data_IF_615029125592
#
_entry.id   IF_615029125592
#
_cell.length_a   1.000
_cell.length_b   1.000
_cell.length_c   1.000
_cell.angle_alpha   90.00
_cell.angle_beta   90.00
_cell.angle_gamma   90.00
#
_symmetry.space_group_name_H-M   'P 1'
#
loop_
_entity.id
_entity.type
_entity.pdbx_description
1 polymer ?
#
# COMPACT_ATOMS: atom_id res chain seq x y z
N UNK A 1 53.31 17.22 25.62
CA UNK A 1 53.28 18.43 24.94
C UNK A 1 52.12 18.64 23.99
N UNK A 2 51.20 19.36 24.50
CA UNK A 2 50.44 20.14 25.30
C UNK A 2 49.58 19.98 26.29
N UNK A 3 49.00 20.45 27.29
CA UNK A 3 47.83 20.14 27.66
C UNK A 3 46.98 21.48 27.57
N UNK A 4 45.55 21.46 27.21
CA UNK A 4 44.80 22.57 27.77
C UNK A 4 43.62 21.80 28.95
N UNK A 5 43.73 22.54 30.33
CA UNK A 5 42.71 22.34 30.84
C UNK A 5 42.01 23.92 30.40
N UNK A 6 40.69 23.63 30.27
CA UNK A 6 40.05 25.29 30.81
C UNK A 6 38.93 24.91 31.83
N UNK A 7 39.16 25.70 32.84
CA UNK A 7 38.33 25.44 34.04
C UNK A 7 37.64 26.20 33.64
N UNK A 8 35.95 25.22 34.08
CA UNK A 8 34.56 25.99 34.27
C UNK A 8 34.34 26.77 35.52
N UNK A 9 33.99 28.45 34.59
CA UNK A 9 33.93 29.07 35.86
C UNK A 9 32.15 29.02 36.59
N UNK A 10 31.93 28.85 37.75
CA UNK A 10 30.42 28.71 38.06
C UNK A 10 29.76 29.83 37.98
N UNK A 11 28.60 29.98 37.99
CA UNK A 11 27.56 30.85 38.09
C UNK A 11 27.03 31.54 39.10
N UNK A 12 27.34 32.50 39.62
CA UNK A 12 26.75 32.63 41.25
C UNK A 12 25.60 32.57 41.05
N UNK A 13 24.79 32.14 42.43
CA UNK A 13 24.03 32.43 42.92
C UNK A 13 23.11 33.85 43.37
N UNK A 14 21.87 33.64 42.32
CA UNK A 14 21.17 35.22 42.39
C UNK A 14 20.47 34.69 43.74
N UNK A 15 20.33 35.73 44.22
CA UNK A 15 19.45 36.11 45.81
C UNK A 15 18.49 35.57 45.15
N UNK A 16 17.26 34.96 46.03
CA UNK A 16 15.78 34.68 45.97
C UNK A 16 15.25 35.81 46.51
N UNK A 17 14.42 36.72 45.84
CA UNK A 17 13.43 37.89 46.83
C UNK A 17 12.23 37.16 47.67
N UNK A 18 12.04 37.93 48.70
CA UNK A 18 11.36 37.32 49.83
C UNK A 18 9.69 37.53 49.07
N UNK A 19 9.24 36.41 49.81
CA UNK A 19 7.93 35.97 49.72
C UNK A 19 6.80 36.85 50.51
N UNK A 20 6.70 38.03 49.53
CA UNK A 20 5.33 38.98 50.04
C UNK A 20 4.94 39.04 48.69
N UNK A 21 3.74 38.58 48.33
CA UNK A 21 2.69 38.78 47.01
C UNK A 21 2.17 37.31 46.85
N UNK A 22 2.19 36.08 47.30
CA UNK A 22 1.24 35.27 47.27
C UNK A 22 -0.55 35.20 47.48
N UNK A 23 -0.84 35.94 47.53
CA UNK A 23 -2.23 35.94 47.90
C UNK A 23 -3.12 36.85 46.30
N UNK A 24 -2.21 36.68 45.10
CA UNK A 24 -2.76 37.68 44.01
C UNK A 24 -3.42 36.69 42.53
N UNK A 25 -2.59 35.42 43.14
CA UNK A 25 -2.67 34.42 42.11
C UNK A 25 -3.81 33.59 41.93
N UNK A 26 -4.30 33.69 43.01
CA UNK A 26 -5.72 32.26 43.55
C UNK A 26 -7.03 32.97 42.21
N UNK A 27 -6.57 34.06 41.97
CA UNK A 27 -7.94 34.28 40.97
C UNK A 27 -7.78 34.56 39.92
N UNK A 28 -6.45 34.32 39.12
CA UNK A 28 -5.93 34.11 37.57
C UNK A 28 -6.19 32.86 37.58
N UNK A 29 -6.67 31.99 38.21
CA UNK A 29 -6.79 30.43 37.75
C UNK A 29 -8.15 30.19 37.45
N UNK A 30 -9.44 30.86 37.92
CA UNK A 30 -10.74 31.19 37.91
C UNK A 30 -11.37 31.58 36.25
N UNK A 31 -10.14 32.06 35.48
CA UNK A 31 -10.20 32.30 33.96
C UNK A 31 -9.69 31.29 33.26
N UNK A 32 -9.54 29.98 33.65
CA UNK A 32 -9.71 29.10 33.04
C UNK A 32 -10.74 28.65 32.23
N UNK A 33 -11.29 29.16 31.39
CA UNK A 33 -12.37 29.34 30.51
C UNK A 33 -12.66 27.83 30.31
N UNK A 34 -13.90 27.06 30.41
CA UNK A 34 -14.49 26.04 30.07
C UNK A 34 -13.97 25.60 28.54
N UNK A 35 -13.49 24.84 28.50
CA UNK A 35 -12.99 24.75 27.13
C UNK A 35 -12.96 22.96 26.70
N UNK A 36 -13.91 22.98 25.68
CA UNK A 36 -13.36 21.59 25.14
C UNK A 36 -12.23 21.31 24.48
N UNK A 37 -11.60 20.74 24.48
CA UNK A 37 -10.17 20.03 24.17
C UNK A 37 -9.66 18.44 23.61
N UNK A 38 -9.48 18.79 22.19
CA UNK A 38 -9.52 17.47 21.29
C UNK A 38 -7.51 17.38 22.18
N UNK A 39 -7.98 15.78 22.44
CA UNK A 39 -6.37 15.13 22.90
C UNK A 39 -5.49 15.33 21.01
N UNK A 40 -4.20 15.78 21.48
CA UNK A 40 -4.13 15.77 20.12
C UNK A 40 -3.38 14.72 19.10
N UNK A 41 -3.83 14.98 17.77
CA UNK A 41 -4.03 13.87 16.55
C UNK A 41 -2.49 14.47 16.11
N UNK A 42 -1.67 13.97 15.78
CA UNK A 42 -0.85 14.14 14.79
C UNK A 42 -1.32 14.77 13.16
N UNK A 43 -0.52 15.77 12.72
CA UNK A 43 -1.61 16.43 11.38
C UNK A 43 -1.44 14.86 10.20
N UNK A 44 -0.20 14.60 10.30
CA UNK A 44 -0.11 13.46 9.35
C UNK A 44 0.21 11.79 10.62
N UNK A 45 -0.83 10.97 10.05
CA UNK A 45 0.01 9.69 10.54
C UNK A 45 -1.45 8.39 9.97
N UNK A 46 -0.55 7.34 10.12
CA UNK A 46 -0.79 5.88 9.62
C UNK A 46 -2.45 5.54 10.40
N UNK A 47 -3.16 5.05 9.93
CA UNK A 47 -4.37 4.85 10.24
C UNK A 47 -4.55 3.60 11.12
N UNK A 48 -3.65 2.82 11.06
CA UNK A 48 -3.37 2.19 12.52
C UNK A 48 -2.60 2.53 13.39
N UNK A 49 -1.92 4.05 13.72
CA UNK A 49 -1.69 4.73 14.75
C UNK A 49 -2.77 5.51 15.25
N UNK A 50 -4.06 5.51 14.81
CA UNK A 50 -5.23 6.30 15.51
C UNK A 50 -4.96 5.33 16.77
N UNK A 51 -5.09 5.48 17.75
CA UNK A 51 -5.61 5.03 19.24
C UNK A 51 -6.98 5.77 19.37
N UNK A 52 -7.25 5.52 21.12
CA UNK A 52 -7.95 6.44 21.73
C UNK A 52 -8.16 7.64 21.68
N UNK A 53 -9.02 8.07 21.01
CA UNK A 53 -9.14 10.04 21.28
C UNK A 53 -9.59 10.29 22.37
N UNK A 54 -9.21 11.03 22.94
CA UNK A 54 -9.85 11.94 24.27
C UNK A 54 -10.52 13.31 24.17
N UNK A 55 -11.50 13.81 24.23
CA UNK A 55 -11.98 15.00 24.49
C UNK A 55 -12.17 15.42 25.86
N UNK A 56 -11.50 16.47 26.31
CA UNK A 56 -11.79 16.99 27.43
C UNK A 56 -12.64 18.23 27.55
N UNK A 57 -13.86 18.19 28.48
CA UNK A 57 -14.84 18.87 28.79
C UNK A 57 -15.09 18.94 30.19
N UNK A 58 -15.78 20.26 30.53
CA UNK A 58 -16.37 20.49 31.85
C UNK A 58 -17.74 20.25 32.09
N UNK A 59 -18.51 20.26 30.24
CA UNK A 59 -19.91 19.85 30.31
C UNK A 59 -20.22 18.27 30.28
N UNK A 60 -21.39 18.27 31.22
CA UNK A 60 -22.00 16.89 31.20
C UNK A 60 -21.96 15.61 30.27
N UNK A 61 -21.60 16.70 28.13
CA UNK A 61 -22.03 16.34 27.23
C UNK A 61 -21.26 17.09 26.22
N UNK A 62 -20.97 16.13 25.48
CA UNK A 62 -20.48 17.04 23.86
C UNK A 62 -21.25 16.52 22.47
N UNK A 63 -21.22 17.26 21.57
CA UNK A 63 -21.81 16.88 20.15
C UNK A 63 -20.58 16.34 19.90
N UNK A 64 -20.10 15.33 18.68
CA UNK A 64 -18.92 14.68 18.17
C UNK A 64 -19.28 14.67 16.31
N UNK A 65 -18.35 14.99 16.13
CA UNK A 65 -18.63 14.99 14.51
C UNK A 65 -17.56 14.49 13.80
N UNK A 66 -17.31 13.87 13.47
CA UNK A 66 -15.93 13.07 12.42
C UNK A 66 -16.41 12.37 10.97
N UNK A 67 -15.48 12.70 10.14
CA UNK A 67 -15.63 12.36 8.84
C UNK A 67 -14.52 13.02 8.26
N UNK A 68 -15.31 12.88 6.95
CA UNK A 68 -14.07 13.20 5.67
C UNK A 68 -14.25 14.98 5.17
N UNK A 69 -13.53 15.34 4.42
CA UNK A 69 -14.40 16.34 4.27
C UNK A 69 -16.00 16.80 3.34
N UNK A 70 -16.29 15.62 2.36
CA UNK A 70 -17.32 15.51 1.74
C UNK A 70 -18.55 14.28 2.33
N UNK A 71 -17.87 13.81 3.80
CA UNK A 71 -19.12 12.65 4.46
C UNK A 71 -18.47 12.57 6.03
N UNK A 72 -19.74 12.89 6.74
CA UNK A 72 -19.92 12.55 8.04
C UNK A 72 -19.58 10.83 8.37
N UNK A 73 -18.83 10.25 8.97
CA UNK A 73 -18.99 9.17 9.39
C UNK A 73 -19.16 8.85 10.90
N UNK A 74 -19.48 9.86 11.94
CA UNK A 74 -19.63 9.62 13.07
C UNK A 74 -20.60 10.73 13.24
N UNK A 75 -21.46 10.71 14.30
CA UNK A 75 -21.94 11.96 14.54
C UNK A 75 -22.92 11.43 15.58
N UNK A 76 -23.05 12.08 16.67
CA UNK A 76 -23.80 11.84 17.78
C UNK A 76 -23.41 12.70 19.30
N UNK A 77 -24.12 12.45 20.23
CA UNK A 77 -24.15 13.31 21.94
C UNK A 77 -23.80 12.38 22.69
N UNK A 78 -21.93 12.70 23.16
CA UNK A 78 -21.76 11.94 23.75
C UNK A 78 -21.54 12.32 25.46
N UNK A 79 -21.96 11.33 26.08
CA UNK A 79 -21.35 11.62 27.94
C UNK A 79 -20.04 11.58 28.51
N UNK A 80 -19.78 12.98 28.90
CA UNK A 80 -18.45 12.93 29.76
C UNK A 80 -18.82 11.95 30.93
N UNK A 81 -17.53 10.83 31.17
CA UNK A 81 -17.07 10.40 32.03
C UNK A 81 -15.73 10.84 32.95
N UNK A 82 -16.36 11.83 33.67
CA UNK A 82 -15.16 12.61 34.89
C UNK A 82 -14.29 13.52 33.75
N UNK A 83 -15.24 14.68 33.46
CA UNK A 83 -14.98 15.47 32.54
C UNK A 83 -14.09 15.06 30.96
N UNK A 84 -13.88 13.48 30.66
CA UNK A 84 -13.88 13.12 29.69
C UNK A 84 -14.46 12.69 28.79
N UNK A 85 -14.51 12.47 27.33
CA UNK A 85 -15.31 11.52 26.28
C UNK A 85 -14.30 11.07 25.46
N UNK A 86 -14.33 9.73 25.59
CA UNK A 86 -13.27 8.70 25.16
C UNK A 86 -14.30 8.31 23.50
N UNK A 87 -13.43 8.29 21.81
CA UNK A 87 -13.82 7.95 21.29
C UNK A 87 -12.77 6.80 20.60
N UNK A 88 -13.70 5.67 20.66
CA UNK A 88 -13.27 4.22 20.38
C UNK A 88 -13.20 4.11 18.92
N UNK A 89 -12.07 3.06 18.18
CA UNK A 89 -12.48 2.35 17.14
C UNK A 89 -12.58 2.86 15.93
N UNK A 90 -12.04 4.39 15.80
CA UNK A 90 -11.81 5.67 14.55
C UNK A 90 -10.66 4.87 13.39
N UNK A 91 -10.31 3.88 13.90
CA UNK A 91 -8.91 3.28 13.29
C UNK A 91 -10.53 2.68 11.91
N UNK A 92 -11.17 1.88 12.46
CA UNK A 92 -12.15 1.08 11.27
C UNK A 92 -12.89 1.87 10.31
N UNK A 93 -13.31 3.05 10.76
CA UNK A 93 -13.77 3.96 9.76
C UNK A 93 -12.93 4.60 9.44
N UNK A 94 -12.17 5.22 9.58
CA UNK A 94 -10.73 5.85 8.83
C UNK A 94 -10.10 4.59 7.39
N UNK A 95 -10.41 3.33 7.77
CA UNK A 95 -9.78 2.33 6.74
C UNK A 95 -10.95 2.33 5.75
N UNK A 96 -11.63 2.18 6.26
CA UNK A 96 -13.06 1.89 5.50
C UNK A 96 -13.60 3.35 4.32
N UNK A 97 -13.16 4.48 4.93
CA UNK A 97 -13.85 5.54 4.60
C UNK A 97 -12.13 5.63 3.31
N UNK A 98 -11.14 5.47 3.53
CA UNK A 98 -9.80 5.38 2.58
C UNK A 98 -10.14 4.67 1.69
N UNK A 99 -11.18 3.51 2.27
CA UNK A 99 -11.14 1.70 0.84
C UNK A 99 -11.66 2.84 -0.26
N UNK A 100 -13.18 3.25 0.38
CA UNK A 100 -14.11 3.02 -0.16
C UNK A 100 -14.11 4.48 -1.74
N UNK A 101 -13.03 5.08 -1.28
CA UNK A 101 -12.38 6.28 -2.21
C UNK A 101 -11.55 5.37 -3.29
N UNK A 102 -11.00 4.90 -2.87
CA UNK A 102 -9.98 3.50 -3.92
C UNK A 102 -8.31 4.22 -3.74
N UNK A 103 -8.24 5.54 -3.28
CA UNK A 103 -7.27 6.00 -2.93
C UNK A 103 -6.35 5.50 -1.40
N UNK A 104 -5.12 5.99 -1.05
CA UNK A 104 -3.80 5.56 0.10
C UNK A 104 -4.28 6.68 1.52
N UNK A 105 -5.03 7.74 0.97
CA UNK A 105 -4.56 8.80 1.82
C UNK A 105 -5.75 9.64 2.22
N UNK A 106 -6.53 10.03 2.99
CA UNK A 106 -7.57 11.23 2.98
C UNK A 106 -7.58 12.03 4.58
N UNK A 107 -8.12 13.33 3.99
CA UNK A 107 -8.27 14.11 4.99
C UNK A 107 -9.59 13.49 5.52
N UNK A 108 -9.33 13.88 7.23
CA UNK A 108 -10.46 13.67 8.47
C UNK A 108 -10.58 15.04 8.96
N UNK A 109 -11.48 15.16 9.50
CA UNK A 109 -11.85 16.56 10.64
C UNK A 109 -12.66 15.55 11.67
N UNK A 110 -12.33 16.21 12.92
CA UNK A 110 -12.73 15.79 14.23
C UNK A 110 -13.63 17.28 14.97
N UNK A 111 -15.21 17.46 15.53
CA UNK A 111 -14.88 18.56 15.51
C UNK A 111 -15.90 17.91 16.64
N UNK A 112 -15.77 18.76 18.12
CA UNK A 112 -16.24 18.27 19.51
C UNK A 112 -16.89 20.08 19.76
N UNK A 113 -18.83 19.52 19.79
CA UNK A 113 -19.10 21.27 20.33
C UNK A 113 -20.19 20.92 21.31
N UNK A 114 -19.91 22.33 22.14
CA UNK A 114 -21.41 22.20 23.08
C UNK A 114 -21.54 23.90 23.21
N UNK A 115 -22.88 24.21 23.00
CA UNK A 115 -23.58 24.99 22.26
C UNK A 115 -22.58 26.16 21.58
N UNK A 116 -21.97 27.19 21.99
CA UNK A 116 -20.80 28.61 21.15
C UNK A 116 -19.82 27.81 21.75
N UNK A 117 -19.57 25.94 22.11
CA UNK A 117 -17.84 26.31 22.41
C UNK A 117 -17.72 25.04 21.62
N UNK A 118 -16.74 25.01 20.66
CA UNK A 118 -16.47 24.28 19.70
C UNK A 118 -14.60 23.68 19.78
N UNK A 119 -14.38 22.70 19.69
CA UNK A 119 -13.08 22.35 18.97
C UNK A 119 -12.66 21.53 18.13
N UNK A 120 -11.93 22.06 17.33
CA UNK A 120 -12.37 21.20 15.87
C UNK A 120 -10.25 20.61 15.97
N UNK A 121 -10.08 19.66 15.13
CA UNK A 121 -8.78 19.29 14.70
C UNK A 121 -9.08 18.58 13.14
N UNK A 122 -8.12 18.85 12.36
CA UNK A 122 -7.94 18.30 10.72
C UNK A 122 -6.44 17.24 10.99
N UNK A 123 -6.54 16.10 10.17
CA UNK A 123 -5.16 15.63 10.14
C UNK A 123 -5.31 14.38 8.77
N UNK A 124 -4.36 14.18 8.29
CA UNK A 124 -4.68 12.89 7.03
C UNK A 124 -4.10 11.81 7.31
N UNK A 125 -4.72 10.99 7.03
CA UNK A 125 -4.59 9.44 7.59
C UNK A 125 -4.11 8.53 6.87
N UNK A 126 -3.01 8.10 6.28
CA UNK A 126 -2.45 6.96 5.40
C UNK A 126 -2.63 5.75 5.74
N UNK A 127 -3.27 4.77 4.50
CA UNK A 127 -4.08 3.48 5.07
C UNK A 127 -2.95 2.56 5.52
N UNK A 128 -3.15 2.10 6.70
CA UNK A 128 -2.16 0.91 6.82
C UNK A 128 -2.91 0.04 7.33
N UNK A 129 -3.27 -1.47 7.20
CA UNK A 129 -4.08 -2.49 7.52
C UNK A 129 -3.26 -3.52 8.38
N UNK A 130 -1.57 -3.07 9.03
CA UNK A 130 -0.79 -3.38 9.08
C UNK A 130 -0.69 -2.81 10.65
N UNK A 131 -0.42 -3.54 11.62
CA UNK A 131 0.16 -2.49 12.82
C UNK A 131 1.82 -2.10 12.76
N UNK A 132 2.35 -1.47 12.80
CA UNK A 132 3.57 -0.51 12.59
C UNK A 132 3.64 0.57 13.56
N UNK A 133 4.50 -0.49 14.76
CA UNK A 133 5.50 0.04 15.62
C UNK A 133 6.43 1.49 15.64
N UNK A 134 5.80 2.26 15.54
CA UNK A 134 6.77 3.43 15.15
C UNK A 134 6.60 4.76 15.70
N UNK A 135 7.34 4.87 16.14
CA UNK A 135 7.84 6.22 17.45
C UNK A 135 7.39 7.76 16.37
N UNK A 136 8.16 7.46 15.32
CA UNK A 136 8.03 8.65 14.40
C UNK A 136 7.61 8.25 13.29
N UNK A 137 6.75 8.81 12.21
CA UNK A 137 6.45 8.22 10.94
C UNK A 137 7.60 8.77 10.02
N UNK A 138 7.88 10.03 10.10
CA UNK A 138 8.52 10.84 9.19
C UNK A 138 9.61 9.92 8.19
N UNK A 139 11.05 9.56 9.16
CA UNK A 139 11.75 8.48 8.78
C UNK A 139 11.32 7.42 7.69
N UNK A 140 9.49 6.66 7.66
CA UNK A 140 8.96 6.12 6.84
C UNK A 140 8.98 6.51 5.22
N UNK A 141 8.11 7.62 5.88
CA UNK A 141 7.83 8.71 4.61
C UNK A 141 8.99 9.43 4.11
N UNK A 142 10.35 9.58 4.65
CA UNK A 142 11.09 10.48 3.59
C UNK A 142 11.86 9.36 3.57
N UNK A 143 12.30 8.10 3.77
CA UNK A 143 13.16 7.29 3.35
C UNK A 143 12.98 5.65 2.30
N UNK A 144 11.91 6.05 2.99
CA UNK A 144 10.97 4.37 2.54
C UNK A 144 9.80 4.46 1.04
N UNK A 145 10.16 3.98 0.11
CA UNK A 145 8.71 3.34 -0.82
C UNK A 145 7.70 2.95 0.51
N UNK A 146 6.46 3.06 0.06
CA UNK A 146 5.32 2.34 0.54
C UNK A 146 5.56 0.64 -0.24
N UNK A 147 6.37 0.06 0.16
CA UNK A 147 6.61 -1.71 0.33
C UNK A 147 7.76 -2.33 1.08
N UNK A 148 7.17 -3.26 1.48
CA UNK A 148 7.93 -3.63 2.55
C UNK A 148 9.55 -4.58 1.76
N UNK A 149 9.55 -4.65 0.45
CA UNK A 149 10.17 -4.63 0.04
C UNK A 149 11.41 -4.16 -0.52
N UNK A 150 12.78 -4.33 0.31
CA UNK A 150 13.65 -2.75 -0.53
C UNK A 150 14.43 -3.86 -1.78
N UNK A 151 14.26 -4.90 -2.33
CA UNK A 151 14.67 -5.31 -3.54
C UNK A 151 13.69 -6.57 -4.00
N UNK A 152 13.78 -6.71 -5.20
CA UNK A 152 12.27 -8.05 -5.92
C UNK A 152 13.24 -8.30 -7.43
N UNK A 153 12.96 -9.58 -7.52
CA UNK A 153 12.94 -10.14 -8.85
C UNK A 153 11.38 -9.50 -9.88
N UNK A 154 11.83 -9.65 -10.84
CA UNK A 154 10.54 -9.21 -12.01
C UNK A 154 11.26 -9.69 -13.39
N UNK A 155 9.94 -10.24 -13.98
CA UNK A 155 10.05 -10.82 -15.41
C UNK A 155 10.24 -9.43 -16.11
N UNK A 156 11.24 -9.86 -17.44
CA UNK A 156 11.75 -8.69 -18.50
C UNK A 156 10.92 -8.21 -18.89
N UNK A 157 9.47 -8.53 -19.39
CA UNK A 157 8.31 -7.84 -20.13
C UNK A 157 7.24 -7.17 -18.69
N UNK A 158 8.01 -6.84 -17.91
CA UNK A 158 7.06 -6.78 -17.07
C UNK A 158 7.01 -5.05 -16.65
N UNK A 159 5.77 -4.79 -15.92
CA UNK A 159 5.97 -3.56 -15.38
C UNK A 159 5.96 -3.71 -13.96
N UNK A 160 6.44 -2.61 -13.06
CA UNK A 160 6.64 -2.46 -11.80
C UNK A 160 5.74 -1.08 -11.29
N UNK A 161 4.97 -1.17 -10.14
CA UNK A 161 4.66 0.26 -9.26
C UNK A 161 6.01 0.55 -8.24
N UNK A 162 6.14 1.31 -8.18
CA UNK A 162 6.36 2.18 -7.30
C UNK A 162 5.89 3.46 -6.38
N UNK A 163 5.52 3.55 -5.10
CA UNK A 163 4.72 4.17 -4.41
C UNK A 163 5.40 4.95 -3.33
N UNK A 164 5.03 5.91 -3.20
CA UNK A 164 5.37 6.76 -2.24
C UNK A 164 4.18 8.01 -1.69
N UNK A 165 4.68 8.36 -0.16
CA UNK A 165 4.43 9.62 0.62
C UNK A 165 4.65 10.54 -0.12
N UNK A 166 4.34 11.76 -0.93
CA UNK A 166 4.66 12.90 -0.76
C UNK A 166 4.00 14.09 -0.50
N UNK A 167 4.80 14.95 0.12
CA UNK A 167 4.34 16.22 1.07
C UNK A 167 4.19 16.91 0.10
N UNK A 168 3.10 18.43 0.30
CA UNK A 168 2.54 19.38 -0.47
C UNK A 168 3.65 19.73 -1.31
N UNK A 169 3.07 20.47 -2.43
CA UNK A 169 4.03 20.90 -3.19
C UNK A 169 6.06 20.10 -3.79
N UNK A 170 6.18 19.19 -3.29
CA UNK A 170 6.70 18.21 -2.87
C UNK A 170 7.77 18.10 -4.56
N UNK A 171 8.52 18.30 -5.31
CA UNK A 171 9.11 18.15 -6.99
C UNK A 171 10.19 17.41 -6.70
N UNK A 172 10.06 16.25 -6.83
CA UNK A 172 11.24 15.59 -7.10
C UNK A 172 11.58 14.88 -8.40
N UNK A 173 12.47 14.83 -8.56
CA UNK A 173 12.80 13.92 -9.73
C UNK A 173 13.26 12.43 -9.66
N UNK A 174 12.62 11.71 -9.97
CA UNK A 174 12.84 10.02 -9.60
C UNK A 174 13.90 9.99 -10.90
N UNK A 175 15.43 9.26 -10.23
CA UNK A 175 16.49 8.49 -11.42
C UNK A 175 15.90 6.98 -11.43
N UNK A 176 16.54 6.74 -12.50
CA UNK A 176 16.65 5.43 -12.63
C UNK A 176 18.61 4.57 -12.65
N UNK A 177 18.84 4.32 -11.74
CA UNK A 177 20.15 3.46 -11.88
C UNK A 177 19.90 2.16 -12.47
N UNK A 178 20.81 1.38 -13.61
CA UNK A 178 20.90 0.52 -14.00
C UNK A 178 22.05 -0.30 -14.22
N UNK A 179 21.67 -1.43 -13.76
CA UNK A 179 23.01 -2.36 -14.13
C UNK A 179 23.19 -3.27 -15.56
N UNK A 180 23.61 -3.39 -16.55
CA UNK A 180 23.49 -3.86 -17.89
C UNK A 180 24.56 -4.36 -18.46
N UNK A 181 24.72 -5.68 -19.27
CA UNK A 181 25.80 -6.24 -20.29
C UNK A 181 25.39 -5.69 -21.38
N UNK A 182 27.07 -5.60 -21.99
CA UNK A 182 26.93 -5.09 -23.34
C UNK A 182 27.89 -5.70 -23.79
N UNK A 183 28.08 -7.08 -25.30
CA UNK A 183 28.94 -8.09 -25.51
C UNK A 183 29.72 -8.35 -24.03
N UNK A 184 28.57 -9.21 -23.18
CA UNK A 184 28.82 -9.72 -22.08
C UNK A 184 29.52 -9.50 -21.52
N UNK A 185 29.38 -7.86 -21.48
CA UNK A 185 30.72 -7.12 -20.18
C UNK A 185 29.98 -6.15 -19.50
N UNK A 186 29.87 -6.45 -18.14
CA UNK A 186 28.67 -5.55 -17.01
C UNK A 186 29.47 -4.40 -17.31
N UNK A 187 28.04 -3.65 -17.14
CA UNK A 187 28.07 -1.87 -17.35
C UNK A 187 27.34 -1.31 -16.19
N UNK A 188 27.26 -0.20 -16.01
CA UNK A 188 26.45 0.51 -15.25
C UNK A 188 26.06 2.29 -15.86
N UNK A 189 24.50 2.63 -16.03
CA UNK A 189 24.52 3.77 -16.00
C UNK A 189 23.35 4.37 -15.41
N UNK A 190 22.97 5.61 -15.24
CA UNK A 190 22.05 6.36 -14.48
C UNK A 190 21.19 7.31 -15.48
N UNK A 191 19.87 7.08 -15.76
CA UNK A 191 19.29 9.00 -16.34
C UNK A 191 18.28 9.04 -14.98
N UNK A 192 17.39 9.77 -15.57
CA UNK A 192 16.09 10.91 -15.06
C UNK A 192 15.18 10.23 -15.76
N UNK A 193 14.53 9.50 -14.75
CA UNK A 193 12.91 8.66 -15.27
C UNK A 193 12.11 9.55 -15.74
N UNK A 194 11.74 10.94 -14.89
CA UNK A 194 11.13 11.92 -14.81
C UNK A 194 11.11 12.44 -13.23
N UNK A 195 9.74 13.26 -13.74
CA UNK A 195 9.58 14.54 -12.62
C UNK A 195 8.46 13.61 -11.73
N UNK A 196 8.12 13.15 -10.74
CA UNK A 196 7.04 13.41 -9.97
C UNK A 196 6.40 15.14 -9.72
N UNK A 197 5.58 15.24 -10.62
CA UNK A 197 4.78 16.87 -10.35
C UNK A 197 3.68 16.67 -9.64
N UNK A 198 4.20 16.76 -8.11
CA UNK A 198 2.87 16.87 -7.01
C UNK A 198 2.82 18.19 -7.24
N UNK A 199 1.52 18.78 -8.12
CA UNK A 199 0.36 19.45 -8.38
C UNK A 199 -0.61 19.66 -6.81
N UNK A 200 0.13 18.59 -5.87
CA UNK A 200 -0.75 18.46 -4.55
C UNK A 200 -1.32 19.49 -4.03
N UNK A 201 -2.53 20.08 -3.47
CA UNK A 201 -3.22 20.77 -2.52
C UNK A 201 -2.68 20.36 -1.48
N UNK A 202 -2.78 19.25 -1.37
CA UNK A 202 -2.18 18.81 0.13
C UNK A 202 -1.11 17.26 0.29
N UNK A 203 -0.90 16.89 1.13
CA UNK A 203 0.13 15.31 0.86
C UNK A 203 -0.78 14.35 0.22
N UNK A 204 -0.18 13.71 -0.41
CA UNK A 204 -0.86 12.13 -1.09
C UNK A 204 0.10 11.38 -1.38
N UNK A 205 -0.46 10.27 -1.70
CA UNK A 205 0.35 9.35 -2.21
C UNK A 205 0.38 8.96 -3.22
N UNK A 206 1.57 8.80 -4.27
CA UNK A 206 1.81 8.59 -5.43
C UNK A 206 2.42 7.84 -5.99
N UNK A 207 1.68 7.36 -7.15
CA UNK A 207 2.40 5.89 -7.90
C UNK A 207 3.04 6.37 -9.05
N UNK A 208 4.12 5.86 -9.04
CA UNK A 208 4.67 5.60 -10.98
C UNK A 208 4.39 4.20 -11.46
N UNK A 209 4.19 4.10 -12.91
CA UNK A 209 4.32 2.82 -13.54
C UNK A 209 6.04 2.37 -14.43
N UNK A 210 6.61 1.67 -14.44
CA UNK A 210 8.17 1.47 -15.13
C UNK A 210 7.90 0.41 -16.03
N UNK A 211 7.86 0.34 -16.92
CA UNK A 211 7.46 -1.04 -17.95
C UNK A 211 9.31 -1.03 -18.07
N UNK A 212 9.79 -2.23 -18.30
CA UNK A 212 11.40 -2.89 -18.18
C UNK A 212 11.57 -2.37 -19.38
N UNK A 213 10.69 -2.81 -20.80
CA UNK A 213 11.01 -2.88 -21.76
C UNK A 213 11.73 -0.88 -21.91
N UNK A 214 11.02 -0.32 -21.73
CA UNK A 214 11.15 1.21 -21.83
C UNK A 214 12.00 1.57 -21.24
N UNK A 215 13.06 0.99 -19.58
CA UNK A 215 14.34 1.22 -19.41
C UNK A 215 15.35 0.73 -20.03
N UNK A 216 15.00 -0.71 -20.90
CA UNK A 216 16.21 -1.41 -21.46
C UNK A 216 16.18 -0.72 -22.84
N UNK A 217 15.15 -0.34 -23.31
CA UNK A 217 15.52 0.80 -24.53
C UNK A 217 15.91 2.05 -24.48
N UNK A 218 15.65 2.48 -23.20
CA UNK A 218 16.54 3.84 -22.60
C UNK A 218 18.07 3.97 -22.85
N UNK A 219 18.43 2.57 -22.12
CA UNK A 219 19.91 2.09 -21.56
C UNK A 219 20.47 2.09 -23.03
N UNK A 220 19.77 0.85 -24.28
CA UNK A 220 20.20 1.00 -25.31
C UNK A 220 20.98 2.30 -26.21
N UNK A 221 19.65 3.05 -25.76
CA UNK A 221 19.95 4.34 -26.90
C UNK A 221 21.25 4.97 -25.87
N UNK A 222 21.39 4.98 -24.60
CA UNK A 222 22.09 5.35 -23.97
C UNK A 222 24.10 5.13 -24.00
N UNK A 223 23.67 3.65 -24.38
CA UNK A 223 24.89 2.60 -25.10
C UNK A 223 25.11 3.12 -26.43
N UNK A 224 24.43 3.28 -26.82
CA UNK A 224 24.47 3.35 -28.52
C UNK A 224 24.42 2.29 -29.20
N UNK A 225 23.95 0.91 -28.19
CA UNK A 225 23.99 -0.46 -28.89
C UNK A 225 22.82 -1.27 -28.19
N UNK A 226 22.45 -2.63 -28.31
CA UNK A 226 21.48 -3.83 -28.12
C UNK A 226 22.03 -3.71 -26.43
N UNK A 227 21.61 -3.63 -25.44
CA UNK A 227 22.07 -4.27 -23.98
C UNK A 227 21.18 -5.22 -23.71
N UNK A 228 22.00 -6.28 -22.79
CA UNK A 228 20.65 -6.96 -21.80
C UNK A 228 20.58 -6.15 -20.16
N UNK A 229 19.72 -5.80 -19.68
CA UNK A 229 19.12 -4.96 -18.57
C UNK A 229 19.05 -6.35 -17.93
N UNK A 230 20.07 -6.13 -16.90
CA UNK A 230 20.33 -7.25 -15.72
C UNK A 230 19.72 -6.28 -14.26
N UNK A 231 19.65 -5.36 -13.91
CA UNK A 231 19.12 -4.80 -12.33
C UNK A 231 18.63 -3.11 -13.00
N UNK A 232 18.17 -2.70 -12.14
CA UNK A 232 17.75 -1.16 -12.05
C UNK A 232 16.78 -0.78 -10.73
N UNK A 233 17.65 -0.14 -10.13
CA UNK A 233 17.16 0.67 -8.54
C UNK A 233 16.60 1.81 -9.29
N UNK A 234 15.25 1.73 -8.36
CA UNK A 234 14.85 3.74 -8.48
C UNK A 234 14.88 3.82 -7.18
N UNK A 235 15.14 5.47 -7.29
CA UNK A 235 15.48 6.67 -6.38
C UNK A 235 14.67 7.60 -6.79
N UNK A 236 14.08 7.98 -5.39
CA UNK A 236 13.60 9.06 -4.89
C UNK A 236 13.98 9.95 -3.79
N UNK A 237 14.16 10.86 -3.87
CA UNK A 237 14.94 11.39 -2.80
C UNK A 237 16.07 10.32 -1.94
N UNK A 238 16.00 10.47 -1.11
CA UNK A 238 16.31 9.51 -0.25
C UNK A 238 16.07 8.00 0.08
N UNK A 239 14.35 7.68 -0.87
CA UNK A 239 14.33 6.34 -0.97
C UNK A 239 14.47 5.33 -2.13
N UNK A 240 14.93 4.10 -1.93
CA UNK A 240 15.30 3.40 -2.92
C UNK A 240 15.00 1.98 -2.69
N UNK A 241 14.50 1.76 -4.03
CA UNK A 241 14.12 0.01 -4.27
C UNK A 241 14.66 -1.00 -5.82
N UNK A 242 14.90 -1.63 -5.62
CA UNK A 242 15.90 -2.13 -6.91
C UNK A 242 14.87 -3.54 -7.49
N UNK A 243 15.12 -3.53 -8.77
CA UNK A 243 14.47 -4.80 -9.28
C UNK A 243 15.35 -5.66 -10.17
N UNK A 244 15.30 -6.90 -9.65
CA UNK A 244 16.62 -7.73 -10.76
C UNK A 244 15.61 -8.16 -11.55
N UNK A 245 16.28 -8.23 -13.03
CA UNK A 245 15.36 -9.16 -14.06
C UNK A 245 15.83 -10.69 -14.01
N UNK A 246 15.11 -11.26 -14.11
CA UNK A 246 14.55 -12.34 -14.10
C UNK A 246 14.50 -13.24 -15.12
N UNK A 247 15.61 -13.69 -16.21
CA UNK A 247 15.31 -14.41 -17.43
C UNK A 247 15.12 -15.88 -17.73
N UNK A 248 15.46 -16.37 -16.55
CA UNK A 248 15.19 -17.89 -15.91
C UNK A 248 14.01 -18.38 -16.24
N UNK A 249 13.10 -17.61 -15.64
CA UNK A 249 11.91 -18.38 -15.72
C UNK A 249 10.56 -17.21 -16.49
N UNK A 250 10.97 -17.58 -18.09
CA UNK A 250 10.09 -16.99 -18.75
C UNK A 250 8.19 -17.48 -18.61
N UNK A 251 8.30 -18.64 -17.74
CA UNK A 251 7.22 -19.05 -17.12
C UNK A 251 6.69 -18.27 -16.10
N UNK A 252 7.06 -17.63 -15.06
CA UNK A 252 6.93 -17.51 -13.68
C UNK A 252 5.62 -16.00 -14.11
N UNK A 253 4.91 -15.93 -12.72
CA UNK A 253 3.43 -15.39 -12.76
C UNK A 253 3.76 -14.05 -11.85
N UNK A 254 3.35 -12.80 -12.80
CA UNK A 254 3.24 -11.64 -12.16
C UNK A 254 1.58 -11.36 -11.48
N UNK A 255 1.67 -11.08 -10.07
CA UNK A 255 0.83 -10.80 -9.60
C UNK A 255 1.00 -9.32 -9.30
N UNK A 256 -0.26 -8.54 -9.06
CA UNK A 256 -0.37 -7.17 -9.17
C UNK A 256 -1.34 -7.09 -8.10
N UNK A 257 -1.35 -5.89 -6.97
CA UNK A 257 -2.28 -6.34 -5.79
C UNK A 257 -2.21 -4.72 -5.02
N UNK A 258 -3.10 -4.49 -4.32
CA UNK A 258 -2.64 -3.36 -2.94
C UNK A 258 -2.45 -3.92 -2.05
N UNK A 259 -1.26 -3.51 -1.50
CA UNK A 259 -0.63 -3.57 -0.54
C UNK A 259 -1.18 -2.96 0.44
N UNK A 260 -0.46 -2.70 2.45
CA UNK A 260 -0.55 -2.87 3.40
C UNK A 260 -1.07 -1.45 3.57
N UNK A 261 -0.64 -0.86 2.66
CA UNK A 261 -0.65 0.89 2.37
C UNK A 261 -1.74 1.58 1.09
N UNK A 262 -2.67 0.39 0.63
CA UNK A 262 -3.53 0.31 -0.30
C UNK A 262 -2.82 1.19 -1.59
N UNK A 263 -1.76 0.82 -1.56
CA UNK A 263 -0.83 1.13 -3.22
C UNK A 263 -0.87 0.05 -4.19
N UNK A 264 -0.57 0.12 -4.95
CA UNK A 264 -0.38 -0.54 -6.04
C UNK A 264 1.13 -1.16 -5.97
N UNK A 265 1.03 -2.19 -5.95
CA UNK A 265 2.51 -3.05 -5.70
C UNK A 265 2.04 -4.39 -6.37
N UNK A 266 3.31 -5.02 -7.32
CA UNK A 266 3.56 -6.37 -7.44
C UNK A 266 4.53 -7.63 -6.99
N UNK A 267 4.40 -8.73 -7.29
CA UNK A 267 5.80 -9.69 -6.73
C UNK A 267 5.30 -10.48 -8.30
N UNK A 268 6.28 -10.69 -8.40
CA UNK A 268 6.93 -12.14 -9.53
C UNK A 268 7.21 -13.37 -8.50
N UNK A 269 6.33 -13.98 -9.06
CA UNK A 269 6.27 -15.54 -8.54
C UNK A 269 7.55 -16.22 -9.22
N UNK A 270 8.62 -16.90 -9.57
CA UNK A 270 8.88 -17.93 -10.36
C UNK A 270 7.93 -19.41 -10.19
N UNK A 271 7.40 -19.84 -10.76
CA UNK A 271 6.54 -21.19 -11.19
C UNK A 271 5.65 -21.23 -12.20
N UNK A 272 5.56 -22.27 -12.32
CA UNK A 272 4.39 -23.37 -13.21
C UNK A 272 3.46 -23.25 -12.43
N UNK A 273 2.61 -22.69 -13.34
CA UNK A 273 0.51 -23.09 -12.57
C UNK A 273 0.51 -24.10 -13.31
N UNK A 274 -0.81 -24.87 -12.97
CA UNK A 274 -1.38 -26.19 -13.18
C UNK A 274 -3.22 -25.32 -13.29
N UNK A 275 -3.28 -25.00 -14.61
CA UNK A 275 -4.93 -25.33 -14.98
C UNK A 275 -6.04 -26.21 -14.26
N UNK A 276 -6.83 -26.35 -13.47
CA UNK A 276 -7.82 -27.49 -13.19
C UNK A 276 -9.06 -26.84 -13.46
N UNK A 277 -9.69 -27.81 -14.65
CA UNK A 277 -11.24 -27.26 -15.13
C UNK A 277 -11.93 -28.43 -14.17
N UNK A 278 -12.72 -28.42 -13.69
CA UNK A 278 -14.02 -29.07 -12.89
C UNK A 278 -15.41 -28.64 -13.05
N UNK A 279 -16.31 -29.57 -12.97
CA UNK A 279 -17.71 -29.08 -13.64
C UNK A 279 -18.40 -29.97 -12.57
N UNK A 280 -19.13 -29.05 -12.33
CA UNK A 280 -20.90 -29.36 -11.08
C UNK A 280 -21.28 -29.57 -12.08
N UNK A 281 -21.91 -30.61 -12.12
CA UNK A 281 -23.11 -31.13 -13.32
C UNK A 281 -24.63 -31.43 -12.40
N UNK A 282 -25.90 -30.93 -12.74
CA UNK A 282 -27.15 -31.41 -11.86
C UNK A 282 -27.76 -31.75 -12.59
N UNK A 283 -28.38 -33.53 -12.07
CA UNK A 283 -29.22 -34.47 -12.86
C UNK A 283 -30.42 -34.44 -13.06
N UNK A 284 -31.34 -33.95 -13.79
CA UNK A 284 -32.58 -34.39 -14.01
C UNK A 284 -33.02 -36.09 -14.24
N UNK A 285 -34.07 -36.39 -13.36
CA UNK A 285 -34.58 -37.73 -14.06
C UNK A 285 -36.45 -36.87 -15.16
N UNK A 286 -36.76 -37.25 -16.43
CA UNK A 286 -37.53 -37.49 -16.89
C UNK A 286 -38.16 -38.43 -17.31
N UNK A 287 -39.31 -39.13 -17.25
CA UNK A 287 -39.71 -40.32 -17.48
C UNK A 287 -38.96 -41.17 -17.56
N UNK A 288 -38.34 -41.81 -16.80
CA UNK A 288 -37.15 -42.56 -16.83
C UNK A 288 -35.80 -42.59 -17.58
N UNK A 289 -35.43 -41.08 -18.22
CA UNK A 289 -34.61 -41.08 -18.43
C UNK A 289 -33.87 -39.67 -17.65
N UNK A 290 -31.85 -39.80 -17.38
CA UNK A 290 -31.86 -39.29 -17.00
C UNK A 290 -30.79 -37.77 -17.76
N UNK A 291 -31.08 -36.76 -17.72
CA UNK A 291 -30.50 -35.41 -18.32
C UNK A 291 -29.92 -33.94 -17.28
N UNK A 292 -28.94 -34.10 -17.82
CA UNK A 292 -28.06 -32.59 -17.82
C UNK A 292 -29.15 -31.85 -17.49
N UNK A 293 -29.50 -30.69 -16.60
CA UNK A 293 -30.37 -29.66 -16.89
C UNK A 293 -29.48 -28.45 -16.22
N UNK A 294 -28.52 -28.71 -15.57
CA UNK A 294 -27.30 -28.09 -15.02
C UNK A 294 -25.85 -27.90 -14.83
N UNK A 295 -24.94 -27.34 -16.04
CA UNK A 295 -23.13 -27.20 -15.72
C UNK A 295 -22.82 -26.14 -15.69
N UNK A 296 -22.30 -25.87 -13.98
CA UNK A 296 -21.27 -24.87 -14.02
C UNK A 296 -19.97 -25.47 -13.86
N UNK A 297 -18.91 -24.92 -15.02
CA UNK A 297 -17.53 -25.18 -14.74
C UNK A 297 -16.80 -24.00 -14.24
N UNK A 298 -16.28 -24.19 -13.13
CA UNK A 298 -15.00 -23.75 -12.54
C UNK A 298 -13.37 -24.48 -12.90
N UNK A 299 -12.80 -23.27 -13.54
CA UNK A 299 -11.56 -23.30 -13.81
C UNK A 299 -10.73 -22.52 -12.42
N UNK A 300 -9.63 -23.22 -11.65
CA UNK A 300 -9.03 -22.90 -10.83
C UNK A 300 -7.19 -22.90 -11.45
N UNK A 301 -6.56 -22.18 -10.50
CA UNK A 301 -5.18 -22.00 -11.15
C UNK A 301 -4.30 -22.42 -9.79
N UNK A 302 -3.35 -23.71 -10.18
CA UNK A 302 -2.25 -23.69 -8.72
C UNK A 302 -1.49 -23.28 -9.01
N UNK A 303 -0.38 -22.85 -8.08
CA UNK A 303 1.08 -22.57 -8.36
C UNK A 303 1.96 -23.24 -7.14
N UNK A 304 2.56 -23.83 -7.20
CA UNK A 304 4.03 -23.52 -6.28
C UNK A 304 5.19 -23.45 -7.06
N UNK A 305 5.85 -21.83 -5.80
CA UNK A 305 7.02 -21.56 -6.19
C UNK A 305 8.27 -22.50 -5.80
N UNK A 306 9.45 -21.63 -6.74
CA UNK A 306 10.48 -22.17 -6.79
C UNK A 306 10.93 -21.58 -5.37
N UNK A 307 12.35 -21.52 -4.98
CA UNK A 307 12.73 -20.78 -3.74
C UNK A 307 12.52 -19.38 -4.11
N UNK A 308 12.20 -18.72 -2.74
CA UNK A 308 11.86 -17.24 -2.71
C UNK A 308 12.78 -16.85 -1.65
N UNK A 309 13.11 -15.10 -1.82
CA UNK A 309 14.37 -14.96 -0.94
C UNK A 309 13.24 -14.05 0.04
N UNK A 310 13.76 -13.78 1.34
CA UNK A 310 12.96 -13.04 2.65
C UNK A 310 11.93 -11.71 2.20
N UNK A 311 12.31 -11.15 1.28
CA UNK A 311 11.75 -9.53 0.62
C UNK A 311 10.40 -10.19 -0.39
N UNK A 312 10.55 -10.97 -0.70
CA UNK A 312 9.22 -12.00 -1.55
C UNK A 312 8.00 -12.67 -0.61
N UNK A 313 8.93 -13.34 0.33
CA UNK A 313 7.92 -13.94 1.02
C UNK A 313 6.88 -12.99 1.71
N UNK A 314 7.71 -11.93 2.30
CA UNK A 314 6.91 -10.70 3.23
C UNK A 314 6.27 -9.74 1.86
N UNK A 315 5.97 -9.78 0.48
CA UNK A 315 5.48 -9.25 -0.24
C UNK A 315 4.14 -10.59 -0.85
N UNK A 316 4.68 -11.94 -0.49
CA UNK A 316 3.75 -12.92 -0.93
C UNK A 316 2.61 -12.84 0.63
N UNK A 317 2.96 -12.24 1.31
CA UNK A 317 2.30 -11.90 2.96
C UNK A 317 0.98 -11.25 2.36
N UNK A 318 1.28 -10.10 1.91
CA UNK A 318 0.75 -8.71 1.23
C UNK A 318 -0.32 -9.42 0.58
N UNK A 319 0.41 -9.57 -0.85
CA UNK A 319 -0.41 -10.44 -1.57
C UNK A 319 -1.77 -11.52 -0.95
N UNK A 320 -1.63 -12.48 -0.12
CA UNK A 320 -2.48 -13.13 0.13
C UNK A 320 -3.77 -12.18 1.49
N UNK A 321 -3.22 -11.25 2.09
CA UNK A 321 -4.27 -10.42 2.76
C UNK A 321 -5.04 -9.34 2.29
N UNK A 322 -3.97 -9.05 0.34
CA UNK A 322 -5.12 -8.79 -0.29
C UNK A 322 -6.73 -8.58 -0.54
N UNK A 323 -7.48 -7.81 -0.72
CA UNK A 323 -8.78 -7.70 -1.28
C UNK A 323 -8.83 -7.01 -2.46
N UNK A 324 -7.96 -6.94 -3.06
CA UNK A 324 -7.63 -6.80 -4.63
C UNK A 324 -6.18 -6.90 -5.56
N UNK A 325 -6.49 -8.01 -6.22
CA UNK A 325 -5.64 -9.09 -6.56
C UNK A 325 -5.61 -9.35 -8.25
N UNK A 326 -4.62 -8.69 -8.84
CA UNK A 326 -4.90 -8.56 -10.98
C UNK A 326 -3.77 -9.47 -11.31
N UNK A 327 -3.94 -9.88 -12.49
CA UNK A 327 -3.04 -10.25 -13.42
C UNK A 327 -3.19 -9.79 -14.50
N UNK A 328 -2.19 -9.67 -15.57
CA UNK A 328 -1.58 -9.20 -16.94
C UNK A 328 -3.21 -10.04 -17.62
N UNK A 329 -3.91 -8.98 -18.73
CA UNK A 329 -4.32 -10.01 -19.20
C UNK A 329 -3.51 -10.48 -20.65
N UNK A 330 -3.11 -12.11 -20.87
CA UNK A 330 -2.76 -12.72 -22.01
C UNK A 330 -2.67 -11.96 -23.54
N UNK A 331 -3.73 -11.51 -23.70
CA UNK A 331 -3.50 -10.55 -25.08
C UNK A 331 -3.58 -9.45 -25.00
N UNK A 332 -3.57 -8.49 -24.23
CA UNK A 332 -3.38 -6.90 -24.45
C UNK A 332 -2.13 -6.80 -24.37
N UNK A 333 -1.48 -5.75 -24.71
CA UNK A 333 -0.30 -4.51 -24.76
C UNK A 333 -0.09 -4.25 -23.14
N UNK A 334 0.71 -4.34 -22.26
CA UNK A 334 0.91 -3.71 -21.24
C UNK A 334 0.82 -2.64 -20.97
N UNK A 335 -0.89 -2.25 -20.70
CA UNK A 335 -1.07 -1.14 -20.85
C UNK A 335 -1.09 -0.75 -18.97
N UNK A 336 0.65 0.22 -18.02
CA UNK A 336 0.94 0.59 -17.08
C UNK A 336 0.16 0.81 -16.22
N UNK A 337 -1.32 0.03 -16.00
CA UNK A 337 -2.22 0.70 -15.25
C UNK A 337 -3.03 -0.69 -14.42
N UNK A 338 -2.96 0.05 -12.98
CA UNK A 338 -3.39 -1.14 -12.17
C UNK A 338 -5.03 -1.79 -12.78
N UNK A 339 -5.95 -0.30 -12.76
CA UNK A 339 -6.92 -1.02 -12.85
C UNK A 339 -7.50 -1.30 -14.20
N UNK A 340 -6.90 -1.10 -14.96
CA UNK A 340 -6.60 -2.47 -16.53
C UNK A 340 -6.59 -4.00 -16.52
N UNK A 341 -5.69 -4.07 -15.12
CA UNK A 341 -5.78 -5.75 -15.32
C UNK A 341 -6.88 -6.42 -14.72
N UNK A 342 -6.48 -7.92 -14.96
CA UNK A 342 -7.76 -8.38 -15.05
C UNK A 342 -7.50 -9.05 -13.28
N UNK A 343 -9.18 -8.68 -12.57
CA UNK A 343 -9.04 -9.20 -11.07
C UNK A 343 -9.42 -10.73 -11.11
N UNK A 344 -8.59 -10.74 -10.19
CA UNK A 344 -8.77 -12.54 -9.51
C UNK A 344 -9.11 -12.88 -8.04
N UNK A 345 -9.38 -13.96 -7.77
CA UNK A 345 -9.76 -14.37 -6.37
C UNK A 345 -8.67 -15.58 -5.99
N UNK A 346 -7.73 -14.89 -5.11
CA UNK A 346 -7.12 -16.14 -3.90
C UNK A 346 -7.87 -16.78 -3.10
N UNK A 347 -7.95 -18.20 -3.80
CA UNK A 347 -9.23 -18.91 -2.65
C UNK A 347 -8.25 -19.84 -1.72
N UNK A 348 -6.92 -20.19 -1.99
CA UNK A 348 -6.07 -20.73 -1.00
C UNK A 348 -4.55 -20.27 -0.91
N UNK A 349 -4.11 -19.96 -0.12
CA UNK A 349 -2.49 -19.41 0.41
C UNK A 349 -1.78 -20.27 1.13
N UNK A 350 -0.77 -20.53 1.07
CA UNK A 350 0.23 -20.49 2.43
C UNK A 350 2.13 -20.32 1.61
N UNK A 351 2.42 -19.43 2.68
CA UNK A 351 3.66 -19.27 2.88
C UNK A 351 4.81 -20.00 3.88
N UNK A 352 5.47 -20.71 3.28
CA UNK A 352 6.33 -21.20 4.11
C UNK A 352 8.01 -20.77 4.03
N UNK A 353 8.13 -19.93 5.35
CA UNK A 353 9.29 -19.04 5.65
C UNK A 353 9.97 -20.07 6.64
N UNK A 354 11.45 -20.37 5.67
CA UNK A 354 12.32 -21.90 7.02
C UNK A 354 13.31 -20.81 7.77
N UNK A 355 13.44 -21.60 8.45
CA UNK A 355 14.07 -20.74 9.83
C UNK A 355 15.72 -21.08 9.31
N UNK A 356 16.06 -22.10 8.71
CA UNK A 356 16.79 -22.51 8.16
C UNK A 356 17.48 -22.67 7.05
N UNK A 357 19.20 -22.27 6.60
CA UNK A 357 19.44 -21.42 5.37
C UNK A 357 19.41 -22.96 4.10
N UNK A 358 19.31 -23.88 4.68
CA UNK A 358 19.23 -24.80 3.69
C UNK A 358 17.56 -25.39 3.68
N UNK A 359 16.66 -24.95 3.92
CA UNK A 359 15.48 -24.79 3.32
C UNK A 359 14.85 -23.88 2.41
N UNK A 360 15.04 -23.90 1.51
CA UNK A 360 13.74 -22.32 0.50
C UNK A 360 12.50 -22.23 1.65
N UNK A 361 12.39 -20.63 1.03
CA UNK A 361 10.94 -20.45 1.18
C UNK A 361 10.70 -20.88 -0.01
N UNK A 362 9.20 -21.01 0.32
CA UNK A 362 8.33 -21.04 -0.42
C UNK A 362 6.83 -20.67 -0.58
N UNK A 363 6.19 -20.43 -1.57
CA UNK A 363 4.71 -19.91 -1.44
C UNK A 363 3.86 -21.10 -2.78
N UNK A 364 2.52 -21.62 -1.54
CA UNK A 364 1.75 -22.25 -2.52
C UNK A 364 0.49 -21.13 -2.89
N UNK A 365 -0.01 -20.94 -3.86
CA UNK A 365 -1.10 -20.14 -4.42
C UNK A 365 -2.24 -20.68 -5.51
N UNK A 366 -3.34 -20.50 -5.04
CA UNK A 366 -4.98 -21.47 -5.83
C UNK A 366 -5.81 -19.71 -5.90
N UNK A 367 -5.95 -19.71 -7.39
CA UNK A 367 -6.55 -18.24 -7.69
C UNK A 367 -7.81 -19.09 -8.73
N UNK A 368 -8.94 -18.02 -8.96
CA UNK A 368 -10.00 -18.31 -10.09
C UNK A 368 -9.82 -16.86 -10.33
N UNK A 369 -10.44 -16.43 -12.04
CA UNK A 369 -10.51 -15.44 -12.28
C UNK A 369 -12.14 -14.79 -11.66
N UNK A 370 -12.29 -13.76 -11.27
CA UNK A 370 -13.04 -13.43 -10.97
C UNK A 370 -14.59 -13.24 -11.93
N UNK A 371 -14.50 -13.73 -13.23
CA UNK A 371 -15.93 -14.31 -13.43
C UNK A 371 -15.99 -15.60 -13.62
N UNK A 372 -17.43 -15.81 -13.90
CA UNK A 372 -18.39 -17.24 -13.60
C UNK A 372 -18.26 -17.71 -14.95
N UNK A 373 -17.36 -17.35 -15.97
CA UNK A 373 -17.01 -17.07 -17.47
C UNK A 373 -16.46 -18.22 -17.54
N UNK A 374 -15.52 -19.36 -17.77
CA UNK A 374 -14.07 -19.91 -18.75
C UNK A 374 -14.08 -18.80 -19.90
N UNK A 375 -13.46 -18.34 -20.00
CA UNK A 375 -13.01 -17.26 -21.32
C UNK A 375 -12.08 -18.34 -21.89
N UNK A 376 -12.58 -18.96 -22.98
CA UNK A 376 -12.29 -19.26 -24.30
C UNK A 376 -10.98 -18.52 -24.27
N UNK A 377 -9.89 -19.51 -24.08
CA UNK A 377 -8.35 -18.74 -24.51
C UNK A 377 -8.77 -18.80 -26.32
N UNK A 378 -8.68 -17.51 -26.88
CA UNK A 378 -8.67 -17.24 -28.27
C UNK A 378 -8.33 -19.04 -28.98
N UNK A 379 -8.91 -19.02 -29.78
CA UNK A 379 -8.21 -20.44 -30.48
C UNK A 379 -7.34 -19.85 -31.60
N UNK A 380 -6.19 -20.06 -31.24
CA UNK A 380 -4.95 -20.21 -31.94
C UNK A 380 -4.84 -19.97 -33.35
N UNK A 381 -5.04 -19.18 -34.23
CA UNK A 381 -5.51 -18.90 -35.31
C UNK A 381 -6.69 -19.66 -36.17
N UNK A 382 -7.12 -19.35 -37.39
CA UNK A 382 -8.14 -19.81 -38.23
C UNK A 382 -8.53 -21.21 -38.29
N UNK A 383 -8.56 -21.35 -36.72
CA UNK A 383 -9.06 -22.87 -35.93
C UNK A 383 -10.94 -22.81 -35.94
N UNK A 384 -11.31 -24.50 -36.18
CA UNK A 384 -12.10 -24.98 -35.95
C UNK A 384 -13.55 -24.65 -35.34
N UNK A 385 -13.31 -23.66 -34.46
CA UNK A 385 -14.00 -22.88 -33.17
C UNK A 385 -14.88 -21.62 -33.78
N UNK A 386 -14.20 -21.48 -34.88
CA UNK A 386 -15.33 -19.94 -35.88
C UNK A 386 -16.60 -20.18 -35.73
N UNK A 387 -17.29 -18.73 -35.45
CA UNK A 387 -18.57 -18.95 -35.46
C UNK A 387 -19.83 -19.78 -34.64
N UNK A 388 -19.66 -20.69 -34.80
CA UNK A 388 -21.12 -21.75 -34.77
C UNK A 388 -21.07 -21.73 -33.38
N UNK A 389 -19.82 -22.07 -32.31
CA UNK A 389 -19.96 -22.07 -31.02
C UNK A 389 -20.12 -20.63 -30.45
N UNK A 390 -20.64 -19.84 -31.15
CA UNK A 390 -20.87 -18.54 -30.40
C UNK A 390 -22.34 -18.42 -30.49
N UNK A 391 -22.89 -18.99 -30.61
CA UNK A 391 -24.56 -19.69 -30.61
C UNK A 391 -24.56 -20.51 -29.29
N UNK A 392 -24.11 -21.38 -28.78
CA UNK A 392 -24.49 -22.42 -28.21
C UNK A 392 -24.50 -21.84 -26.79
N UNK A 393 -23.70 -20.54 -26.30
CA UNK A 393 -23.35 -20.35 -24.92
C UNK A 393 -23.51 -18.77 -24.79
N UNK A 394 -24.58 -18.11 -25.57
CA UNK A 394 -25.79 -17.18 -25.49
C UNK A 394 -26.66 -16.97 -24.73
#
# INVERSE_FOLDING_TARGET
MDSWLQVAVAPQLATLPKPKDVFSSWHLLQYLSFMIQISAIPSTLLSCQIGEVTILTDHGSVEVEFGTPTETLLSGKFYAYKGKVYLYDLRSLIEQAIKATGFSVEQFNLCAAYDDEEAETTFIAVHCDRDIDLYDIDPLFLNHFLTPASSRRIAPNSFVFVSWFARKNERLAYHIYCDYKADGTPWHTSFIGGYANVNAVEDNVMTIAILCDNVQKRVSELAKQEVELVAFTVRCGDRATTFFIDRSLADGHCFYFRNAFNAPDQIFIPAIATAKTTTDRSIAVLLDTSQFYDSTPKQEFELQSAALTSDECLLSEQLFTSEDVRIPYESQPYDADFDALQPILITESTCEIADLPEKPNSVKLTWQHNRNHIAMQNPIGDGIFTEPYNFIFK
#
